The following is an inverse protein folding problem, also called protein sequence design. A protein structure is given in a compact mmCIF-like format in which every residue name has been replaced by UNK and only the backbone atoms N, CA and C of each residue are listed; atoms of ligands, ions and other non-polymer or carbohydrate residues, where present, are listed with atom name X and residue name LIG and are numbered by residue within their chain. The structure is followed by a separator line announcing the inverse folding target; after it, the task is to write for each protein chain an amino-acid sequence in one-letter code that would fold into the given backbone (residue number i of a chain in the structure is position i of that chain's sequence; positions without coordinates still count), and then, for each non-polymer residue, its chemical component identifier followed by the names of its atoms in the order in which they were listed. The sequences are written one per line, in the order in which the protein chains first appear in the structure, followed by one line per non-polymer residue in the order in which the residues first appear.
data_IF_545376307146
#
_entry.id   IF_545376307146
#
_cell.length_a   1.000
_cell.length_b   1.000
_cell.length_c   1.000
_cell.angle_alpha   90.00
_cell.angle_beta   90.00
_cell.angle_gamma   90.00
#
_symmetry.space_group_name_H-M   'P 1'
#
loop_
_entity.id
_entity.type
_entity.pdbx_description
1 polymer ?
#
# COMPACT_ATOMS: atom_id res chain seq x y z
N UNK A 1 22.39 12.55 6.92
CA UNK A 1 23.36 12.28 7.84
C UNK A 1 22.16 11.27 8.37
N UNK A 2 23.23 9.36 8.30
CA UNK A 2 23.01 8.76 9.18
C UNK A 2 23.60 8.29 10.62
N UNK A 3 23.38 8.60 11.84
CA UNK A 3 23.47 8.60 13.05
C UNK A 3 23.14 6.64 13.57
N UNK A 4 24.30 5.79 13.12
CA UNK A 4 24.27 4.78 13.31
C UNK A 4 24.68 4.30 14.58
N UNK A 5 23.87 4.83 15.67
CA UNK A 5 24.14 4.40 17.01
C UNK A 5 24.05 2.53 17.21
N UNK A 6 24.93 2.01 16.66
CA UNK A 6 24.93 0.79 17.87
C UNK A 6 25.17 0.23 18.97
N UNK A 7 24.33 0.48 19.84
CA UNK A 7 24.27 0.22 21.50
C UNK A 7 24.66 -1.35 21.47
N UNK A 8 25.51 -1.40 22.28
CA UNK A 8 25.93 -2.84 22.63
C UNK A 8 25.09 -3.06 24.00
N UNK A 9 24.50 -3.37 24.29
CA UNK A 9 24.10 -3.73 25.83
C UNK A 9 24.68 -5.49 26.44
N UNK A 10 25.53 -5.47 27.54
CA UNK A 10 25.88 -6.53 28.16
C UNK A 10 24.96 -6.88 28.89
N UNK A 11 24.70 -8.31 28.90
CA UNK A 11 23.80 -8.68 30.01
C UNK A 11 24.24 -9.69 30.55
N UNK A 12 24.45 -10.31 32.41
CA UNK A 12 24.65 -11.60 32.10
C UNK A 12 24.64 -12.76 31.50
N UNK A 13 24.04 -12.80 30.73
CA UNK A 13 23.52 -14.19 29.38
C UNK A 13 24.78 -14.28 28.23
N UNK A 14 25.00 -12.95 28.09
CA UNK A 14 25.86 -12.79 26.55
C UNK A 14 25.76 -11.22 26.36
N UNK A 15 26.09 -10.85 25.19
CA UNK A 15 26.51 -9.83 24.47
C UNK A 15 24.92 -9.54 23.67
N UNK A 16 24.20 -8.43 23.60
CA UNK A 16 22.64 -8.33 22.47
C UNK A 16 23.51 -7.49 21.71
N UNK A 17 23.54 -7.97 20.69
CA UNK A 17 24.00 -6.62 19.82
C UNK A 17 22.37 -6.19 18.88
N UNK A 18 22.25 -5.12 18.98
CA UNK A 18 21.43 -4.06 17.98
C UNK A 18 21.36 -3.09 17.63
N UNK A 19 21.09 -2.72 16.42
CA UNK A 19 21.29 -1.04 15.55
C UNK A 19 19.81 -0.79 15.62
N UNK A 20 19.82 0.60 16.34
CA UNK A 20 18.52 1.35 16.11
C UNK A 20 18.84 2.75 15.20
N UNK A 21 17.46 1.98 14.28
CA UNK A 21 17.56 2.82 12.84
C UNK A 21 16.62 4.05 13.05
N UNK A 22 17.32 5.36 13.29
CA UNK A 22 16.69 6.55 13.19
C UNK A 22 16.57 7.54 11.77
N UNK A 23 15.76 7.11 11.12
CA UNK A 23 15.94 7.97 9.46
C UNK A 23 14.97 9.04 9.45
N UNK A 24 15.92 10.14 9.18
CA UNK A 24 15.39 11.19 8.71
C UNK A 24 15.11 11.20 7.25
N UNK A 25 14.02 11.07 6.89
CA UNK A 25 13.72 11.07 5.27
C UNK A 25 14.83 12.52 5.09
N UNK A 26 15.29 12.18 3.64
CA UNK A 26 16.03 13.64 3.19
C UNK A 26 15.01 14.61 2.59
N UNK A 27 14.28 14.77 3.33
CA UNK A 27 13.35 16.29 3.23
C UNK A 27 13.09 17.06 4.79
N UNK A 28 13.99 17.94 4.83
CA UNK A 28 14.10 18.98 6.13
C UNK A 28 12.80 18.72 7.21
N UNK A 29 11.64 18.71 6.06
CA UNK A 29 10.30 18.61 6.89
C UNK A 29 9.71 17.57 6.90
N UNK A 30 10.35 16.24 6.92
CA UNK A 30 10.17 14.75 7.09
C UNK A 30 10.24 14.39 8.59
N UNK A 31 9.24 14.45 9.00
CA UNK A 31 9.12 13.71 10.15
C UNK A 31 10.35 12.19 9.93
N UNK A 32 10.63 11.90 11.13
CA UNK A 32 11.51 10.61 11.72
C UNK A 32 10.24 9.44 11.45
N UNK A 33 10.62 8.29 10.61
CA UNK A 33 9.78 7.21 10.40
C UNK A 33 9.63 6.83 11.83
N UNK A 34 8.06 7.35 12.08
CA UNK A 34 7.54 6.68 13.40
C UNK A 34 6.30 5.96 13.52
N UNK A 35 5.79 5.33 14.50
CA UNK A 35 4.15 4.68 14.64
C UNK A 35 4.68 3.39 13.70
N UNK A 36 5.57 2.98 13.67
CA UNK A 36 5.85 1.59 13.11
C UNK A 36 4.85 1.15 13.50
N UNK A 37 3.85 -0.18 12.68
CA UNK A 37 2.91 -0.62 12.82
C UNK A 37 2.55 -2.13 12.43
N UNK A 38 3.25 -2.69 11.03
CA UNK A 38 3.59 -3.74 11.02
C UNK A 38 4.75 -3.37 10.16
N UNK A 39 5.47 -4.77 9.84
CA UNK A 39 6.92 -5.23 8.41
C UNK A 39 6.49 -5.90 7.85
N UNK A 40 6.65 -6.38 6.86
CA UNK A 40 7.40 -7.38 5.52
C UNK A 40 8.53 -7.37 4.87
N UNK A 41 9.31 -8.11 4.65
CA UNK A 41 10.16 -8.63 4.11
C UNK A 41 9.84 -9.38 2.96
N UNK A 42 10.22 -8.98 1.73
CA UNK A 42 9.96 -9.34 0.68
C UNK A 42 11.16 -10.31 0.20
N UNK A 43 10.48 -11.48 -0.64
CA UNK A 43 11.18 -12.75 -1.65
C UNK A 43 12.78 -12.03 -1.77
N UNK A 44 12.78 -11.23 -2.34
CA UNK A 44 14.46 -10.13 -2.49
C UNK A 44 14.97 -9.65 -1.70
N UNK A 45 14.62 -9.75 -0.58
CA UNK A 45 15.31 -9.29 0.77
C UNK A 45 14.83 -7.86 0.98
N UNK A 46 13.68 -7.23 0.21
CA UNK A 46 13.68 -5.51 0.44
C UNK A 46 12.78 -5.49 1.78
N UNK A 47 13.33 -4.99 2.33
CA UNK A 47 12.05 -4.41 4.07
C UNK A 47 11.69 -3.33 4.05
N UNK A 48 9.99 -3.45 3.81
CA UNK A 48 9.00 -3.05 3.95
C UNK A 48 8.20 -2.23 5.53
N UNK A 49 8.02 -0.98 5.96
CA UNK A 49 7.49 -0.59 6.90
C UNK A 49 6.04 -0.04 6.79
N UNK A 50 5.25 -0.57 7.50
CA UNK A 50 3.80 0.03 7.60
C UNK A 50 3.88 1.04 8.73
N UNK A 51 3.11 2.00 8.63
CA UNK A 51 2.88 2.75 10.02
C UNK A 51 1.91 3.51 10.18
N UNK A 52 1.09 3.92 11.38
CA UNK A 52 -0.03 4.02 11.59
C UNK A 52 -0.02 5.74 11.50
N UNK A 53 -0.53 6.06 10.84
CA UNK A 53 -0.98 7.87 10.12
C UNK A 53 0.15 8.42 8.89
N UNK A 54 1.13 7.80 8.52
CA UNK A 54 2.39 8.20 7.46
C UNK A 54 2.70 7.05 5.92
N UNK A 55 1.32 6.20 6.38
CA UNK A 55 1.64 5.01 4.91
C UNK A 55 2.80 4.19 5.27
N UNK A 56 3.33 3.79 3.77
CA UNK A 56 4.40 3.06 4.00
C UNK A 56 5.63 3.53 3.22
N UNK A 57 7.02 2.62 3.91
CA UNK A 57 7.96 3.04 3.64
C UNK A 57 8.96 1.88 3.01
N UNK A 58 9.54 1.89 2.04
CA UNK A 58 10.31 1.14 1.08
C UNK A 58 11.70 1.21 1.43
N UNK A 59 12.43 0.07 2.50
CA UNK A 59 14.17 0.23 2.29
C UNK A 59 14.76 -0.06 1.12
N UNK A 60 15.96 0.81 0.77
CA UNK A 60 16.57 0.79 -0.13
C UNK A 60 17.79 1.14 0.37
N UNK A 61 18.89 0.77 -0.46
CA UNK A 61 20.30 0.58 -0.28
C UNK A 61 21.11 1.37 -1.44
N UNK A 62 21.49 1.85 -1.41
CA UNK A 62 22.67 3.21 -2.98
C UNK A 62 23.34 1.88 -3.28
N UNK A 63 24.49 1.72 -4.12
CA UNK A 63 25.61 1.26 -4.68
C UNK A 63 26.54 1.56 -3.59
N UNK A 64 26.94 2.63 -2.70
CA UNK A 64 28.08 2.65 -1.87
C UNK A 64 27.18 2.06 -0.25
N UNK A 65 26.47 1.00 -0.13
CA UNK A 65 26.01 0.96 0.69
C UNK A 65 24.92 1.97 1.67
N UNK A 66 24.61 2.69 1.20
CA UNK A 66 23.83 3.89 2.27
C UNK A 66 22.32 3.82 2.07
N UNK A 67 21.84 3.68 3.17
CA UNK A 67 20.75 2.90 3.24
C UNK A 67 19.35 4.68 3.55
N UNK A 68 18.42 4.05 3.11
CA UNK A 68 17.39 5.43 2.92
C UNK A 68 15.83 4.44 2.62
N UNK A 69 14.78 5.14 2.81
CA UNK A 69 13.60 4.91 2.88
C UNK A 69 13.08 5.79 1.85
N UNK A 70 12.01 4.83 1.18
CA UNK A 70 11.46 5.56 -0.24
C UNK A 70 9.48 5.49 0.99
N UNK A 71 9.13 6.32 0.82
CA UNK A 71 7.88 7.18 1.64
C UNK A 71 6.73 6.35 0.44
N UNK A 72 5.66 6.18 0.96
CA UNK A 72 4.37 6.13 -0.08
C UNK A 72 3.01 6.16 0.94
N UNK A 73 2.33 6.82 0.31
CA UNK A 73 0.98 7.47 1.21
C UNK A 73 -0.07 7.68 0.52
N UNK A 74 -1.04 8.55 0.96
CA UNK A 74 -2.11 8.83 0.01
C UNK A 74 -1.91 10.05 -1.11
N UNK A 75 -0.62 10.94 -0.84
CA UNK A 75 -0.56 11.70 -2.29
C UNK A 75 0.00 10.78 -3.00
N UNK A 76 0.30 9.47 -3.22
CA UNK A 76 0.48 8.81 -4.03
C UNK A 76 -0.05 7.62 -4.37
N UNK A 77 -1.24 7.75 -4.08
CA UNK A 77 -2.76 6.12 -4.50
C UNK A 77 -2.67 5.15 -3.34
N UNK A 78 -2.02 5.89 -2.19
CA UNK A 78 -1.94 4.31 -1.18
C UNK A 78 -3.46 4.65 -0.54
N UNK A 79 -4.50 3.85 -0.52
CA UNK A 79 -6.05 4.16 0.22
C UNK A 79 -5.92 5.20 1.19
N UNK A 80 -4.81 4.63 2.10
CA UNK A 80 -4.97 5.22 3.43
C UNK A 80 -3.99 4.98 3.92
N UNK A 81 -3.05 6.47 4.98
CA UNK A 81 -2.12 5.94 6.26
C UNK A 81 -1.92 4.90 7.30
N UNK A 82 -3.26 4.98 7.29
CA UNK A 82 -3.23 4.12 8.31
C UNK A 82 -2.71 2.71 8.20
N UNK A 83 -1.60 1.96 8.02
CA UNK A 83 -1.60 0.84 7.83
C UNK A 83 -1.52 -0.16 9.34
N UNK A 84 -2.23 -1.04 8.81
CA UNK A 84 -2.53 -2.59 9.69
C UNK A 84 -1.93 -3.42 9.86
N UNK A 85 -1.33 -4.07 8.79
CA UNK A 85 -0.66 -5.03 8.07
C UNK A 85 -0.35 -4.96 6.73
N UNK A 86 0.74 -6.25 6.27
CA UNK A 86 1.15 -6.34 5.26
C UNK A 86 1.64 -7.73 4.71
N UNK A 87 1.53 -7.89 3.59
CA UNK A 87 2.12 -9.43 2.85
C UNK A 87 2.42 -9.50 1.56
N UNK A 88 3.55 -10.01 1.33
CA UNK A 88 3.95 -9.98 -0.35
C UNK A 88 3.21 -11.30 -0.67
N UNK A 89 2.72 -11.74 -2.44
CA UNK A 89 1.90 -12.03 -3.06
C UNK A 89 2.59 -12.87 -3.67
N UNK A 90 2.17 -14.04 -4.21
CA UNK A 90 3.20 -15.09 -5.08
C UNK A 90 3.62 -14.15 -6.19
N UNK A 91 2.99 -13.23 -6.69
CA UNK A 91 3.45 -12.40 -7.94
C UNK A 91 4.56 -11.13 -7.60
N UNK A 92 5.15 -11.11 -6.47
CA UNK A 92 5.47 -10.23 -6.00
C UNK A 92 5.07 -8.67 -5.64
N UNK A 93 3.85 -8.39 -5.72
CA UNK A 93 2.90 -6.84 -5.32
C UNK A 93 2.80 -7.15 -3.66
N UNK A 94 2.91 -6.20 -3.10
CA UNK A 94 2.76 -5.98 -1.86
C UNK A 94 1.08 -5.65 -1.78
N UNK A 95 0.71 -6.07 -0.81
CA UNK A 95 -0.78 -6.04 -0.24
C UNK A 95 -0.55 -5.28 1.22
N UNK A 96 -1.68 -4.47 1.32
CA UNK A 96 -1.75 -3.63 2.45
C UNK A 96 -2.84 -3.43 3.00
N UNK A 97 -2.96 -3.91 3.93
CA UNK A 97 -4.55 -4.14 5.04
C UNK A 97 -3.94 -2.58 5.63
N UNK A 98 -5.17 -1.92 5.71
CA UNK A 98 -5.34 -0.37 5.99
C UNK A 98 -6.54 -0.04 6.92
N UNK A 99 -6.70 0.95 7.44
CA UNK A 99 -7.53 1.21 8.52
C UNK A 99 -9.06 1.50 7.63
N UNK A 100 -8.82 1.48 6.43
CA UNK A 100 -9.95 2.35 5.66
C UNK A 100 -9.79 1.45 3.82
N UNK A 101 -9.71 0.05 3.89
CA UNK A 101 -9.98 -0.97 2.39
C UNK A 101 -8.33 -1.40 2.49
N UNK A 102 -8.23 -1.90 1.09
CA UNK A 102 -6.84 -2.60 1.00
C UNK A 102 -6.26 -2.21 0.20
N UNK A 103 -4.69 -1.82 -0.34
CA UNK A 103 -3.99 -1.66 -1.46
C UNK A 103 -3.29 -3.25 -1.74
N UNK A 104 -3.24 -2.80 -3.06
CA UNK A 104 -2.39 -3.87 -3.68
C UNK A 104 -1.11 -2.59 -4.43
N UNK A 105 0.46 -2.88 -3.88
CA UNK A 105 1.23 -1.97 -4.70
C UNK A 105 1.91 -2.91 -5.68
N UNK A 106 1.97 -2.38 -7.12
CA UNK A 106 2.78 -3.00 -7.90
C UNK A 106 4.02 -2.35 -8.20
N UNK A 107 5.30 -3.35 -7.85
CA UNK A 107 6.76 -2.62 -7.86
C UNK A 107 7.19 -2.83 -9.19
N UNK A 108 6.98 -3.77 -10.02
CA UNK A 108 6.81 -3.42 -11.67
C UNK A 108 6.59 -1.98 -12.04
N UNK A 109 5.18 -1.47 -11.45
CA UNK A 109 4.78 -0.73 -12.46
C UNK A 109 4.54 1.02 -11.67
N UNK A 110 4.88 0.89 -10.58
CA UNK A 110 5.33 1.91 -9.26
C UNK A 110 3.39 2.35 -9.57
N UNK A 111 2.73 1.50 -9.14
CA UNK A 111 1.26 1.94 -8.56
C UNK A 111 0.36 1.11 -7.44
N UNK A 112 -0.33 1.85 -7.08
CA UNK A 112 -1.43 1.30 -6.60
C UNK A 112 -2.83 0.79 -7.18
N UNK A 113 -3.03 -0.46 -6.48
CA UNK A 113 -4.54 -0.85 -6.86
C UNK A 113 -5.38 -1.08 -5.57
N UNK A 114 -6.51 -0.37 -5.25
CA UNK A 114 -6.84 -0.38 -4.01
C UNK A 114 -8.81 -0.73 -4.67
N UNK A 115 -8.92 -1.49 -2.80
CA UNK A 115 -10.45 -2.02 -3.03
C UNK A 115 -11.08 -2.01 -1.69
N UNK A 116 -12.29 -1.58 -2.14
CA UNK A 116 -12.94 -1.31 -0.83
C UNK A 116 -14.51 -2.31 -0.80
N UNK A 117 -15.41 -2.01 0.26
CA UNK A 117 -16.51 -2.23 -0.28
C UNK A 117 -17.29 -2.80 -1.76
N UNK A 118 -17.19 -1.85 -2.24
CA UNK A 118 -17.71 -1.59 -3.64
C UNK A 118 -17.30 -2.27 -4.48
N UNK A 119 -15.83 -3.46 -4.33
CA UNK A 119 -14.86 -3.85 -5.03
C UNK A 119 -15.29 -5.22 -4.33
N UNK A 120 -16.25 -5.65 -3.08
CA UNK A 120 -16.37 -6.91 -2.85
C UNK A 120 -15.81 -7.53 -1.71
N UNK A 121 -14.87 -6.27 -1.18
CA UNK A 121 -14.76 -6.45 0.18
C UNK A 121 -15.45 -6.90 1.26
N UNK A 122 -15.46 -7.85 2.20
CA UNK A 122 -16.39 -7.64 3.37
C UNK A 122 -16.58 -6.75 4.56
N UNK A 123 -15.24 -6.14 4.95
CA UNK A 123 -14.74 -5.55 5.42
C UNK A 123 -13.63 -4.25 4.66
N UNK A 124 -13.52 -2.72 5.40
CA UNK A 124 -12.97 -1.97 5.47
C UNK A 124 -11.69 -1.94 6.17
N UNK A 125 -11.67 -2.30 7.60
CA UNK A 125 -11.04 -2.01 8.60
C UNK A 125 -10.29 -3.21 9.32
N UNK A 126 -8.93 -3.18 8.61
CA UNK A 126 -7.79 -4.31 8.93
C UNK A 126 -7.39 -4.10 10.43
N UNK A 127 -6.81 -5.45 10.76
CA UNK A 127 -6.23 -5.55 12.38
C UNK A 127 -4.92 -5.17 12.20
N UNK A 128 -4.29 -4.85 13.07
CA UNK A 128 -2.90 -4.85 13.52
C UNK A 128 -2.17 -6.24 13.30
N UNK A 129 -0.93 -6.22 12.56
CA UNK A 129 -0.28 -7.42 12.01
C UNK A 129 -1.03 -8.78 11.97
N UNK A 130 -2.04 -8.47 11.68
CA UNK A 130 -3.20 -9.86 11.45
C UNK A 130 -3.12 -10.09 10.01
N UNK A 131 -1.77 -10.76 9.04
CA UNK A 131 -2.09 -11.19 7.96
C UNK A 131 -0.99 -12.06 8.25
N UNK A 132 -0.86 -13.28 7.04
CA UNK A 132 -0.21 -14.93 6.62
C UNK A 132 -0.36 -14.38 5.27
N UNK A 133 -0.03 -15.76 4.76
CA UNK A 133 -0.15 -16.56 3.84
C UNK A 133 0.35 -18.19 4.10
N UNK A 134 -0.08 -18.43 3.34
CA UNK A 134 -0.45 -20.10 3.56
C UNK A 134 0.51 -20.45 2.27
N UNK A 135 1.24 -21.69 2.42
CA UNK A 135 1.86 -22.17 1.02
C UNK A 135 1.65 -22.43 -0.24
N UNK A 136 0.46 -22.46 -0.22
CA UNK A 136 -0.25 -22.27 -1.75
C UNK A 136 -0.41 -21.27 -1.97
N UNK A 137 -0.15 -20.21 -1.42
CA UNK A 137 0.28 -18.31 -1.91
C UNK A 137 -1.13 -17.43 -1.67
N UNK A 138 -2.40 -17.97 -1.03
CA UNK A 138 -3.53 -17.63 -0.39
C UNK A 138 -2.86 -16.46 0.42
N UNK A 139 -2.89 -15.00 0.54
CA UNK A 139 -3.31 -14.37 1.83
C UNK A 139 -4.39 -14.32 2.59
N UNK A 140 -3.97 -14.25 3.81
CA UNK A 140 -5.00 -13.97 4.78
C UNK A 140 -4.98 -12.73 5.81
N UNK A 141 -5.99 -12.35 5.56
CA UNK A 141 -6.05 -10.99 6.07
C UNK A 141 -6.92 -10.66 7.16
N UNK A 142 -6.96 -10.14 8.62
CA UNK A 142 -8.14 -9.58 9.66
C UNK A 142 -8.39 -8.95 9.70
N UNK A 143 -9.96 -8.59 9.63
CA UNK A 143 -10.44 -7.50 9.48
C UNK A 143 -11.74 -7.54 11.24
N UNK A 144 -12.16 -6.61 10.99
CA UNK A 144 -13.56 -6.38 12.48
C UNK A 144 -14.66 -7.32 12.10
N UNK A 145 -15.00 -7.60 11.02
CA UNK A 145 -16.13 -8.63 10.28
C UNK A 145 -15.27 -9.91 10.48
N UNK A 146 -14.01 -10.29 10.45
CA UNK A 146 -13.86 -11.43 10.63
C UNK A 146 -12.34 -11.71 9.64
N UNK A 147 -12.14 -12.80 8.50
CA UNK A 147 -11.56 -13.15 7.33
C UNK A 147 -11.33 -12.79 6.31
N UNK A 148 -10.48 -11.95 5.72
CA UNK A 148 -10.59 -11.92 4.26
C UNK A 148 -8.89 -12.66 3.56
N UNK A 149 -9.92 -13.83 2.95
CA UNK A 149 -8.57 -14.23 1.96
C UNK A 149 -8.99 -13.84 0.53
N UNK A 150 -7.58 -13.78 -0.35
CA UNK A 150 -6.74 -13.02 -0.86
C UNK A 150 -6.45 -14.47 -1.71
N UNK A 151 -6.99 -15.07 -2.86
CA UNK A 151 -6.60 -15.88 -3.56
C UNK A 151 -4.99 -15.67 -4.50
N UNK A 152 -4.40 -16.26 -4.93
CA UNK A 152 -3.08 -15.99 -5.25
C UNK A 152 -3.18 -15.83 -7.39
N UNK A 153 -4.23 -16.09 -7.29
CA UNK A 153 -5.12 -15.71 -9.01
C UNK A 153 -5.91 -14.89 -8.65
N UNK A 154 -6.25 -13.88 -7.89
CA UNK A 154 -7.05 -12.80 -7.60
C UNK A 154 -6.60 -11.97 -9.04
N UNK A 155 -7.08 -11.82 -9.92
CA UNK A 155 -6.93 -11.09 -11.40
C UNK A 155 -7.00 -9.60 -10.88
N UNK A 156 -6.10 -8.68 -11.57
CA UNK A 156 -6.04 -7.08 -11.08
C UNK A 156 -7.29 -6.71 -11.58
N UNK A 157 -7.78 -5.84 -10.53
CA UNK A 157 -9.22 -5.17 -11.44
C UNK A 157 -9.36 -4.69 -12.44
N UNK A 158 -9.23 -5.42 -13.77
CA UNK A 158 -9.49 -5.01 -15.05
C UNK A 158 -10.30 -3.67 -14.75
N UNK A 159 -10.27 -3.04 -14.89
CA UNK A 159 -11.17 -1.48 -14.46
C UNK A 159 -11.50 -1.58 -16.09
N UNK A 160 -12.57 -2.47 -16.42
CA UNK A 160 -13.38 -2.08 -18.08
C UNK A 160 -13.62 -1.00 -17.76
N UNK A 161 -13.50 0.28 -19.06
CA UNK A 161 -14.03 1.42 -19.06
C UNK A 161 -15.21 1.38 -19.08
N UNK A 162 -15.65 1.93 -17.84
CA UNK A 162 -17.18 1.91 -17.99
C UNK A 162 -17.86 2.71 -19.43
N UNK A 163 -18.55 2.06 -20.01
CA UNK A 163 -18.94 2.34 -21.28
C UNK A 163 -20.21 3.20 -20.78
N UNK A 164 -19.84 4.67 -20.71
CA UNK A 164 -20.36 5.83 -20.65
C UNK A 164 -21.25 6.35 -22.12
N UNK A 165 -22.68 5.91 -21.42
CA UNK A 165 -23.94 6.48 -22.74
C UNK A 165 -24.37 7.41 -22.33
N UNK A 166 -24.54 8.65 -22.93
CA UNK A 166 -25.30 9.27 -22.91
C UNK A 166 -26.80 9.34 -23.24
N UNK A 167 -27.70 8.91 -22.57
CA UNK A 167 -28.56 8.63 -22.68
C UNK A 167 -29.85 10.03 -22.88
N UNK A 168 -29.10 11.36 -22.18
CA UNK A 168 -30.05 12.21 -22.60
C UNK A 168 -29.49 13.51 -22.55
N UNK A 169 -29.73 14.94 -23.37
CA UNK A 169 -28.63 15.66 -23.68
C UNK A 169 -30.38 16.54 -23.26
N UNK A 170 -29.77 18.06 -22.55
CA UNK A 170 -30.58 19.42 -22.50
C UNK A 170 -29.89 20.51 -22.93
N UNK A 171 -30.03 20.96 -23.67
CA UNK A 171 -29.20 22.66 -23.73
C UNK A 171 -30.41 23.71 -23.60
N UNK A 172 -30.51 24.21 -22.02
CA UNK A 172 -31.64 25.16 -21.66
C UNK A 172 -32.55 24.18 -21.12
N UNK A 173 -34.17 23.99 -21.85
CA UNK A 173 -35.46 23.70 -21.71
C UNK A 173 -35.87 22.54 -22.96
N UNK A 174 -35.10 22.46 -23.62
CA UNK A 174 -34.86 21.99 -24.71
C UNK A 174 -34.24 20.48 -25.03
N UNK A 175 -34.97 18.63 -24.66
CA UNK A 175 -34.32 17.84 -25.30
C UNK A 175 -34.01 17.83 -26.70
N UNK A 176 -32.43 17.35 -27.02
CA UNK A 176 -31.87 17.28 -27.70
C UNK A 176 -31.76 15.70 -28.28
N UNK A 177 -32.46 15.36 -29.53
CA UNK A 177 -32.53 14.01 -29.64
C UNK A 177 -30.98 13.22 -30.17
N UNK A 178 -30.43 11.93 -30.05
CA UNK A 178 -29.31 11.71 -30.98
C UNK A 178 -28.99 11.38 -32.29
N UNK A 179 -28.67 11.92 -32.92
CA UNK A 179 -28.10 12.53 -34.48
C UNK A 179 -28.43 13.95 -34.55
N UNK A 180 -28.35 15.01 -34.05
CA UNK A 180 -28.40 16.13 -34.30
C UNK A 180 -26.83 16.81 -33.58
N UNK A 181 -26.43 16.16 -33.03
CA UNK A 181 -25.19 16.73 -32.68
C UNK A 181 -23.95 16.48 -33.38
N UNK A 182 -23.71 17.80 -34.54
CA UNK A 182 -22.23 17.66 -34.47
C UNK A 182 -21.25 18.57 -34.10
N UNK A 183 -20.42 18.00 -33.29
CA UNK A 183 -19.53 18.80 -32.60
C UNK A 183 -18.15 19.03 -34.34
N UNK A 184 -18.26 20.64 -33.81
CA UNK A 184 -17.47 21.28 -35.14
C UNK A 184 -16.08 21.01 -34.35
N UNK A 185 -15.26 19.83 -35.27
CA UNK A 185 -13.72 20.23 -35.31
C UNK A 185 -13.17 22.01 -35.25
N UNK A 186 -12.73 22.17 -34.58
CA UNK A 186 -11.86 23.65 -34.29
C UNK A 186 -10.75 23.36 -33.48
#
# INVERSE_FOLDING_TARGET
IIDLHSRSAKSEKGEFQYRHLNYKLDNPQSKLIEKISCFCETTDGTLWLGSNGYGIYKRVVDGQGKEKFISYNTTQDLINNNVRSMQEGIDGNIWIGTNNGLSCYHPTENRFTNYTKQDGLPDTQFYWNASCHSSDGTLYFGTVAGLTAIESNFPPSIIQPANVRFTKLRIGNQDILPGNIYLSQD
#
